data_IF_129489918909
#
_entry.id   IF_129489918909
#
_cell.length_a   1.000
_cell.length_b   1.000
_cell.length_c   1.000
_cell.angle_alpha   90.00
_cell.angle_beta   90.00
_cell.angle_gamma   90.00
#
_symmetry.space_group_name_H-M   'P 1'
#
loop_
_entity.id
_entity.type
_entity.pdbx_description
1 polymer ?
#
# COMPACT_ATOMS: atom_id res chain seq x y z
N UNK A 1 20.68 11.73 -7.41
CA UNK A 1 19.43 11.42 -8.52
C UNK A 1 18.37 10.90 -7.42
N UNK A 2 16.89 11.18 -7.94
CA UNK A 2 15.98 11.29 -6.76
C UNK A 2 15.38 9.48 -6.45
N UNK A 3 14.68 8.96 -5.35
CA UNK A 3 14.33 7.94 -5.45
C UNK A 3 13.02 7.69 -4.71
N UNK A 4 12.24 6.67 -4.75
CA UNK A 4 11.32 6.20 -3.82
C UNK A 4 11.80 5.63 -2.19
N UNK A 5 11.34 5.58 -1.12
CA UNK A 5 10.70 4.78 -0.36
C UNK A 5 9.15 4.97 0.05
N UNK A 6 8.71 3.50 0.64
CA UNK A 6 7.03 3.03 0.82
C UNK A 6 7.44 2.75 2.69
N UNK A 7 7.19 3.95 3.41
CA UNK A 7 7.27 3.11 4.75
C UNK A 7 5.52 2.87 5.01
N UNK A 8 5.85 1.57 5.39
CA UNK A 8 4.26 1.04 6.26
C UNK A 8 3.58 0.41 7.43
N UNK A 9 2.53 0.36 8.01
CA UNK A 9 2.28 -0.63 8.65
C UNK A 9 0.76 -1.17 8.89
N UNK A 10 0.82 -2.42 9.04
CA UNK A 10 -0.20 -3.02 9.16
C UNK A 10 -1.38 -2.40 10.48
N UNK A 11 -1.91 -2.01 10.04
CA UNK A 11 -3.56 -1.65 10.90
C UNK A 11 -4.13 -2.46 11.65
N UNK A 12 -4.01 -1.95 12.99
CA UNK A 12 -4.45 -3.12 14.11
C UNK A 12 -4.03 -5.04 13.94
N UNK A 13 -2.91 -4.74 13.25
CA UNK A 13 -2.14 -6.37 13.79
C UNK A 13 -2.52 -7.03 14.96
N UNK A 14 -2.45 -6.77 16.16
CA UNK A 14 -2.79 -7.17 17.19
C UNK A 14 -4.42 -7.81 16.92
N UNK A 15 -4.96 -7.55 16.25
CA UNK A 15 -6.52 -8.12 16.20
C UNK A 15 -6.43 -9.11 15.35
N UNK A 16 -5.48 -9.53 14.34
CA UNK A 16 -5.34 -10.81 13.58
C UNK A 16 -5.00 -12.00 14.51
N UNK A 17 -5.41 -12.61 14.39
CA UNK A 17 -4.86 -14.77 14.59
C UNK A 17 -3.61 -14.48 14.55
N UNK A 18 -2.73 -15.29 15.06
CA UNK A 18 -1.55 -15.55 14.82
C UNK A 18 -1.39 -16.55 13.31
N UNK A 19 -2.38 -17.44 12.89
CA UNK A 19 -2.46 -17.93 11.39
C UNK A 19 -2.58 -16.35 10.50
N UNK A 20 -3.46 -15.78 10.70
CA UNK A 20 -3.91 -14.67 9.97
C UNK A 20 -2.63 -13.98 9.30
N UNK A 21 -2.22 -13.74 10.75
CA UNK A 21 -0.69 -12.72 10.54
C UNK A 21 0.05 -13.26 9.47
N UNK A 22 0.39 -14.39 9.79
CA UNK A 22 1.66 -15.25 9.09
C UNK A 22 1.61 -15.56 7.98
N UNK A 23 0.31 -15.34 7.44
CA UNK A 23 -0.58 -15.55 6.25
C UNK A 23 -0.13 -14.42 5.48
N UNK A 24 -0.46 -13.68 5.95
CA UNK A 24 -0.61 -12.06 5.36
C UNK A 24 1.10 -11.35 5.56
N UNK A 25 2.05 -12.03 6.55
CA UNK A 25 3.05 -11.64 6.05
C UNK A 25 3.97 -12.49 4.88
N UNK A 26 3.41 -13.68 4.67
CA UNK A 26 4.19 -14.57 3.98
C UNK A 26 3.40 -14.07 2.07
N UNK A 27 2.23 -13.35 2.23
CA UNK A 27 1.90 -12.71 1.27
C UNK A 27 2.65 -11.43 0.99
N UNK A 28 2.81 -10.81 2.09
CA UNK A 28 3.74 -9.43 1.50
C UNK A 28 5.36 -9.58 1.46
N UNK A 29 5.83 -10.98 1.95
CA UNK A 29 7.10 -11.21 1.70
C UNK A 29 7.17 -11.34 0.12
N UNK A 30 6.56 -12.16 -0.31
CA UNK A 30 6.15 -12.90 -1.95
C UNK A 30 5.97 -11.71 -2.87
N UNK A 31 5.03 -10.97 -2.20
CA UNK A 31 5.48 -9.38 -3.15
C UNK A 31 6.60 -9.04 -2.73
N UNK A 32 7.54 -8.24 -2.32
CA UNK A 32 8.51 -8.20 -2.14
C UNK A 32 9.70 -8.62 -2.83
N UNK A 33 9.87 -9.99 -2.55
CA UNK A 33 10.58 -10.77 -3.63
C UNK A 33 10.36 -11.01 -4.89
N UNK A 34 8.91 -10.95 -5.80
CA UNK A 34 8.61 -10.83 -6.64
C UNK A 34 9.09 -9.36 -7.47
N UNK A 35 9.03 -7.99 -6.33
CA UNK A 35 9.54 -6.66 -6.75
C UNK A 35 10.56 -7.01 -7.13
N UNK A 36 11.71 -7.38 -6.33
CA UNK A 36 13.45 -7.45 -6.25
C UNK A 36 13.26 -8.11 -7.88
N UNK A 37 13.24 -9.33 -8.11
CA UNK A 37 13.73 -9.79 -8.86
C UNK A 37 13.04 -9.18 -10.18
N UNK A 38 12.02 -9.06 -10.38
CA UNK A 38 11.31 -8.43 -11.53
C UNK A 38 12.17 -7.01 -11.57
N UNK A 39 12.55 -6.32 -10.69
CA UNK A 39 13.62 -5.17 -10.99
C UNK A 39 15.18 -5.28 -11.16
N UNK A 40 15.26 -6.65 -11.41
CA UNK A 40 16.73 -6.91 -11.40
C UNK A 40 17.81 -6.99 -9.63
N UNK A 41 16.70 -6.75 -8.45
CA UNK A 41 17.45 -6.17 -7.57
C UNK A 41 17.45 -4.47 -7.09
N UNK A 42 17.07 -4.05 -8.24
CA UNK A 42 17.33 -2.30 -8.19
C UNK A 42 15.86 -2.01 -6.93
N UNK A 43 15.13 -2.28 -6.97
CA UNK A 43 13.83 -2.24 -6.25
C UNK A 43 13.67 -3.43 -5.58
N UNK A 44 13.78 -3.13 -3.89
CA UNK A 44 13.93 -3.83 -2.61
C UNK A 44 13.01 -3.45 -1.63
N UNK A 45 12.43 -4.45 -0.54
CA UNK A 45 11.81 -4.26 0.07
C UNK A 45 11.83 -5.22 2.07
N UNK A 46 11.44 -4.73 2.86
CA UNK A 46 11.99 -5.71 3.50
C UNK A 46 10.45 -5.48 4.57
N UNK A 47 10.10 -6.36 5.69
CA UNK A 47 9.30 -6.64 6.25
C UNK A 47 9.72 -6.98 7.81
N UNK A 48 9.47 -5.69 8.99
CA UNK A 48 10.27 -5.89 9.90
C UNK A 48 9.62 -5.80 11.48
N UNK A 49 9.38 -6.17 12.39
CA UNK A 49 8.87 -6.09 13.30
C UNK A 49 7.46 -6.41 13.62
N UNK A 50 7.07 -7.63 12.65
CA UNK A 50 6.18 -8.50 11.97
C UNK A 50 4.99 -7.68 11.36
N UNK A 51 4.76 -6.36 11.31
CA UNK A 51 3.86 -5.35 10.73
C UNK A 51 4.40 -4.26 9.97
N UNK A 52 5.70 -3.68 9.92
CA UNK A 52 6.24 -2.62 9.11
C UNK A 52 7.33 -3.25 8.43
N UNK A 53 6.42 -2.76 7.35
CA UNK A 53 7.02 -2.98 5.89
C UNK A 53 7.80 -1.71 5.44
N UNK A 54 8.67 -1.56 4.90
CA UNK A 54 10.15 -0.43 4.01
C UNK A 54 9.92 -1.00 2.87
N UNK A 55 9.94 -0.24 1.85
CA UNK A 55 10.53 -0.56 0.39
C UNK A 55 10.97 0.61 -0.21
N UNK A 56 12.03 0.33 -1.31
CA UNK A 56 13.14 1.26 -1.78
C UNK A 56 12.99 0.94 -3.28
N UNK A 57 12.62 1.98 -4.38
CA UNK A 57 12.46 1.65 -5.40
C UNK A 57 13.63 2.98 -6.18
N UNK A 58 13.95 2.51 -6.94
CA UNK A 58 15.02 3.20 -7.83
C UNK A 58 14.40 4.03 -8.55
N UNK A 59 12.94 3.93 -9.41
CA UNK A 59 12.38 4.60 -9.85
C UNK A 59 10.89 5.31 -9.40
N UNK A 60 11.23 6.58 -9.08
CA UNK A 60 10.24 7.01 -8.24
C UNK A 60 9.10 7.40 -8.87
N UNK A 61 9.10 7.06 -10.43
CA UNK A 61 7.50 7.23 -10.96
C UNK A 61 6.80 6.09 -10.82
N UNK A 62 7.24 4.68 -10.14
CA UNK A 62 6.68 3.31 -9.71
C UNK A 62 6.06 3.83 -8.75
N UNK A 63 6.73 4.42 -7.85
CA UNK A 63 5.87 4.54 -5.98
C UNK A 63 4.34 4.68 -5.84
N UNK A 64 3.41 5.27 -6.56
CA UNK A 64 2.20 5.18 -6.68
C UNK A 64 1.61 3.78 -6.39
N UNK A 65 2.11 3.39 -7.69
CA UNK A 65 1.63 1.98 -7.87
C UNK A 65 1.81 1.09 -7.27
N UNK A 66 3.17 0.96 -6.67
CA UNK A 66 3.59 -0.19 -5.68
C UNK A 66 3.27 -0.06 -4.57
N UNK A 67 2.40 1.42 -4.00
CA UNK A 67 2.10 1.85 -2.78
C UNK A 67 0.66 0.79 -2.66
N UNK A 68 0.00 1.40 -3.73
CA UNK A 68 -1.38 0.63 -4.37
C UNK A 68 -1.32 -1.12 -4.58
N UNK A 69 -0.41 -1.11 -4.78
CA UNK A 69 -0.28 -3.08 -5.06
C UNK A 69 -0.49 -3.43 -3.35
N UNK A 70 0.63 -2.60 -2.66
CA UNK A 70 0.56 -3.35 -1.38
C UNK A 70 -1.11 -3.34 -0.84
N UNK A 71 -0.94 -1.69 -0.58
CA UNK A 71 -2.92 -1.37 0.23
C UNK A 71 -3.60 -2.66 -0.04
N UNK A 72 -3.82 -2.49 -1.87
CA UNK A 72 -4.90 -3.63 -2.59
C UNK A 72 -4.35 -4.71 -1.84
N UNK A 73 -3.17 -5.90 -2.12
CA UNK A 73 -2.64 -7.14 -1.16
C UNK A 73 -3.05 -7.15 -0.08
N UNK A 74 -3.01 -6.45 1.11
CA UNK A 74 -3.71 -6.12 2.24
C UNK A 74 -5.03 -6.59 2.22
N UNK A 75 -5.67 -5.43 1.39
CA UNK A 75 -6.93 -5.57 1.99
C UNK A 75 -7.68 -6.94 1.14
N UNK A 76 -7.24 -7.08 0.30
CA UNK A 76 -7.89 -8.43 -0.35
C UNK A 76 -7.63 -10.20 0.56
N UNK A 77 -6.41 -10.01 1.38
CA UNK A 77 -5.73 -11.19 1.76
C UNK A 77 -7.32 -11.86 2.61
N UNK A 78 -8.40 -11.05 3.23
CA UNK A 78 -9.33 -11.70 4.02
C UNK A 78 -10.59 -10.97 3.93
N UNK A 79 -11.46 -11.98 3.20
CA UNK A 79 -12.93 -11.59 3.09
C UNK A 79 -13.80 -11.47 4.73
N UNK A 80 -13.28 -10.44 4.96
CA UNK A 80 -13.70 -9.95 6.69
C UNK A 80 -15.01 -9.34 6.49
N UNK A 81 -16.14 -10.46 7.39
CA UNK A 81 -17.80 -9.87 7.15
C UNK A 81 -17.56 -8.58 8.30
N UNK A 82 -18.44 -7.75 8.43
CA UNK A 82 -18.26 -6.98 9.31
C UNK A 82 -18.34 -7.67 10.88
N UNK A 83 -17.45 -6.68 11.96
CA UNK A 83 -17.01 -7.86 13.36
C UNK A 83 -17.44 -6.53 14.09
N UNK A 84 -17.87 -7.26 15.31
CA UNK A 84 -18.45 -6.47 16.51
C UNK A 84 -16.77 -5.86 17.19
N UNK A 85 -15.43 -6.84 16.81
CA UNK A 85 -14.40 -6.20 17.17
C UNK A 85 -13.70 -4.75 16.62
N UNK A 86 -13.84 -4.16 17.15
CA UNK A 86 -13.91 -1.74 16.65
C UNK A 86 -11.98 -2.47 15.87
N UNK A 87 -11.10 -3.26 16.78
CA UNK A 87 -9.79 -3.22 15.86
C UNK A 87 -9.45 -4.29 14.35
N UNK A 88 -10.59 -4.87 14.86
CA UNK A 88 -11.16 -5.63 13.32
C UNK A 88 -11.31 -5.00 12.09
N UNK A 89 -12.40 -4.08 12.61
CA UNK A 89 -13.52 -3.07 11.69
C UNK A 89 -12.38 -2.27 10.96
N UNK A 90 -11.03 -1.73 11.82
CA UNK A 90 -10.65 -1.42 11.32
C UNK A 90 -9.41 -1.26 10.41
N UNK A 91 -8.85 -2.96 10.93
CA UNK A 91 -8.19 -3.51 10.15
C UNK A 91 -9.30 -3.81 8.41
N UNK A 92 -10.42 -3.91 8.56
CA UNK A 92 -11.14 -4.70 7.52
C UNK A 92 -10.90 -3.23 7.19
N UNK A 93 -11.11 -1.86 7.29
CA UNK A 93 -11.57 -0.60 7.01
C UNK A 93 -10.20 -0.23 6.18
N UNK A 94 -8.90 0.17 6.52
CA UNK A 94 -7.89 0.33 6.42
C UNK A 94 -6.94 -0.45 6.02
N UNK A 95 -7.02 -1.47 6.35
CA UNK A 95 -5.56 -2.93 5.94
C UNK A 95 -4.10 -2.48 6.10
N UNK A 96 -3.56 -1.86 5.84
CA UNK A 96 -2.32 -0.92 6.03
C UNK A 96 -2.14 0.50 6.05
N UNK A 97 -1.71 1.52 6.71
CA UNK A 97 -1.20 2.47 6.53
C UNK A 97 0.32 2.66 5.87
N UNK A 98 0.48 3.95 4.87
CA UNK A 98 1.75 3.81 4.04
C UNK A 98 1.95 5.14 3.74
N UNK A 99 3.03 5.64 3.52
CA UNK A 99 3.73 6.90 3.53
C UNK A 99 4.37 7.10 2.12
N UNK A 100 4.92 7.42 1.09
CA UNK A 100 5.65 7.60 0.05
C UNK A 100 6.80 8.78 0.22
N UNK A 101 7.90 8.28 0.44
CA UNK A 101 8.67 9.41 0.53
C UNK A 101 9.40 9.65 -1.01
N UNK A 102 9.74 11.08 -1.15
CA UNK A 102 10.69 11.14 -2.59
C UNK A 102 11.70 11.86 -2.39
N UNK A 103 12.75 11.70 -2.40
CA UNK A 103 13.86 12.16 -2.37
C UNK A 103 15.09 11.64 -2.52
N UNK A 104 16.65 12.03 -2.24
CA UNK A 104 17.91 11.83 -2.47
C UNK A 104 18.00 10.72 -1.34
N UNK A 105 18.83 9.34 -1.97
CA UNK A 105 19.15 8.27 -0.88
C UNK A 105 21.00 8.38 -1.05
N UNK A 106 21.19 8.49 0.43
CA UNK A 106 22.99 8.72 0.32
C UNK A 106 23.26 7.27 0.31
N UNK A 107 22.34 6.13 1.44
CA UNK A 107 22.88 4.93 1.54
C UNK A 107 21.22 4.08 1.16
N UNK A 108 21.27 2.95 -0.02
CA UNK A 108 20.49 1.89 -0.52
C UNK A 108 20.82 0.73 -0.58
N UNK A 109 21.50 -0.40 0.94
CA UNK A 109 21.96 -1.16 0.42
C UNK A 109 21.29 -2.39 1.49
N UNK A 110 20.74 -2.94 0.37
CA UNK A 110 19.85 -4.26 0.43
C UNK A 110 20.64 -5.40 1.60
N UNK A 111 21.94 -5.44 1.47
CA UNK A 111 22.72 -6.63 2.13
C UNK A 111 23.18 -6.53 3.66
N UNK A 112 23.25 -4.77 3.43
CA UNK A 112 23.29 -4.24 5.05
C UNK A 112 22.40 -4.02 5.30
N UNK A 113 20.98 -4.46 4.99
CA UNK A 113 19.74 -3.71 5.15
C UNK A 113 19.52 -2.29 5.86
N UNK A 114 20.47 -1.62 4.96
CA UNK A 114 20.12 -0.19 5.52
C UNK A 114 19.52 0.86 4.51
N UNK A 115 18.73 1.89 4.58
CA UNK A 115 17.96 3.44 4.05
C UNK A 115 18.51 3.85 4.74
N UNK A 116 19.18 4.94 3.91
CA UNK A 116 19.52 6.49 4.94
C UNK A 116 19.28 7.48 3.50
N UNK A 117 18.74 8.48 4.09
CA UNK A 117 18.27 9.90 2.86
C UNK A 117 17.28 10.17 3.34
N UNK A 118 16.93 11.20 2.14
CA UNK A 118 15.59 11.91 2.26
C UNK A 118 14.21 11.06 2.19
N UNK A 119 14.65 10.41 0.91
CA UNK A 119 13.08 9.71 0.85
C UNK A 119 12.84 9.06 1.91
N UNK A 120 13.67 8.03 2.62
CA UNK A 120 13.16 7.65 3.61
C UNK A 120 13.00 8.40 5.08
N UNK A 121 13.52 9.36 4.99
CA UNK A 121 12.91 10.53 5.87
C UNK A 121 11.43 10.69 6.18
N UNK A 122 11.85 11.09 4.43
CA UNK A 122 9.96 11.75 4.35
C UNK A 122 9.10 10.55 4.88
N UNK A 123 9.31 9.52 4.31
CA UNK A 123 7.85 8.05 4.36
C UNK A 123 8.13 8.22 6.24
N UNK A 124 9.38 7.84 6.66
CA UNK A 124 8.99 7.49 8.14
C UNK A 124 8.38 8.51 8.82
N UNK A 125 8.89 9.78 8.91
CA UNK A 125 8.50 10.58 9.64
C UNK A 125 6.82 11.11 9.41
N UNK A 126 6.12 11.07 8.05
CA UNK A 126 4.86 10.85 8.14
C UNK A 126 4.41 9.74 8.66
N UNK A 127 4.84 8.32 8.56
CA UNK A 127 3.96 7.66 9.38
C UNK A 127 3.77 7.71 10.78
N UNK A 128 5.30 7.98 11.29
CA UNK A 128 5.09 7.82 13.48
C UNK A 128 4.22 9.36 13.85
N UNK A 129 4.16 10.15 12.85
CA UNK A 129 3.55 11.37 13.48
C UNK A 129 2.03 11.30 13.34
N UNK A 130 1.65 10.18 12.22
CA UNK A 130 0.07 9.43 13.31
C UNK A 130 -0.17 8.35 14.64
N UNK A 131 0.76 8.15 14.85
CA UNK A 131 0.73 7.39 15.72
C UNK A 131 0.00 8.06 16.93
N UNK A 132 0.27 9.32 17.10
CA UNK A 132 0.10 9.99 18.14
C UNK A 132 -1.40 10.73 18.61
N UNK A 133 -2.22 9.84 18.10
CA UNK A 133 -3.51 10.10 18.21
C UNK A 133 -4.32 9.60 19.10
N UNK A 134 -4.12 10.01 20.88
CA UNK A 134 -4.53 9.75 21.94
C UNK A 134 -5.26 8.49 22.39
N UNK A 135 -5.23 8.48 23.97
CA UNK A 135 -4.87 7.25 24.53
C UNK A 135 -6.34 6.60 24.74
N UNK A 136 -7.46 6.76 24.36
CA UNK A 136 -8.44 6.51 24.66
C UNK A 136 -9.67 5.96 23.39
N UNK A 137 -9.29 6.57 22.17
CA UNK A 137 -9.79 5.64 20.95
C UNK A 137 -8.87 5.89 19.74
N UNK A 138 -8.94 4.56 19.09
CA UNK A 138 -7.37 4.97 17.56
C UNK A 138 -8.90 5.59 17.03
N UNK A 139 -8.15 6.42 16.52
CA UNK A 139 -9.20 7.21 15.46
C UNK A 139 -7.86 7.70 14.55
N UNK A 140 -8.32 7.10 13.22
CA UNK A 140 -7.46 6.77 11.82
C UNK A 140 -8.21 7.59 10.86
N UNK A 141 -8.25 8.81 10.68
CA UNK A 141 -8.14 9.61 10.07
C UNK A 141 -8.04 9.86 8.52
N UNK A 142 -6.86 8.99 8.17
CA UNK A 142 -6.05 8.62 6.73
C UNK A 142 -5.13 7.45 7.03
N UNK A 143 -4.89 7.05 5.92
CA UNK A 143 -4.14 6.28 5.77
C UNK A 143 -2.95 5.89 4.59
N UNK A 144 -3.18 7.47 3.97
CA UNK A 144 -2.27 7.19 2.75
C UNK A 144 -1.42 8.62 2.75
N UNK A 145 -0.25 8.63 2.58
CA UNK A 145 0.63 9.46 2.97
C UNK A 145 1.26 10.30 1.59
N UNK A 146 2.18 11.56 2.08
CA UNK A 146 2.87 11.85 0.58
C UNK A 146 3.73 12.94 1.14
N UNK A 147 4.81 12.62 0.81
CA UNK A 147 6.36 13.35 1.33
C UNK A 147 7.58 13.66 0.42
N UNK A 148 7.83 14.88 -0.25
CA UNK A 148 9.38 15.20 -0.86
C UNK A 148 9.68 16.59 -0.12
N UNK A 149 10.63 16.94 -0.50
CA UNK A 149 11.34 18.13 -0.22
C UNK A 149 10.65 19.08 -1.65
N UNK A 150 10.37 19.22 -2.13
CA UNK A 150 9.58 19.87 -3.04
C UNK A 150 7.94 19.82 -2.71
N UNK A 151 7.62 21.09 -1.52
CA UNK A 151 6.51 21.38 -0.84
C UNK A 151 5.28 21.15 -1.83
N UNK A 152 5.19 21.98 -2.79
CA UNK A 152 4.32 22.40 -4.00
C UNK A 152 3.93 20.85 -4.53
N UNK A 153 5.05 19.87 -4.87
CA UNK A 153 4.72 18.79 -5.61
C UNK A 153 4.01 17.51 -4.19
N UNK A 154 4.70 17.78 -3.02
CA UNK A 154 4.25 17.24 -2.07
C UNK A 154 2.43 17.46 -1.56
N UNK A 155 2.13 18.88 -1.99
CA UNK A 155 1.18 18.98 -1.24
C UNK A 155 0.13 18.38 -2.04
N UNK A 156 0.82 18.71 -3.65
CA UNK A 156 -0.57 18.12 -5.02
C UNK A 156 -0.50 16.56 -4.72
N UNK A 157 0.24 15.90 -4.81
CA UNK A 157 0.06 14.41 -4.21
C UNK A 157 -0.69 13.78 -3.35
N UNK A 158 -0.29 14.68 -1.67
CA UNK A 158 -1.29 14.11 -0.67
C UNK A 158 -2.57 14.52 -0.75
N UNK A 159 -3.05 15.37 -1.44
CA UNK A 159 -4.48 16.09 -2.11
C UNK A 159 -5.03 14.59 -2.70
N UNK A 160 -4.34 13.96 -3.72
CA UNK A 160 -4.51 12.99 -4.81
C UNK A 160 -4.45 11.71 -3.99
N UNK A 161 -3.82 11.68 -2.87
CA UNK A 161 -3.85 10.38 -2.16
C UNK A 161 -5.06 10.19 -1.15
N UNK A 162 -5.49 11.96 -0.63
CA UNK A 162 -6.58 11.73 -0.04
C UNK A 162 -7.80 10.87 -0.47
N UNK A 163 -8.09 11.86 -1.47
CA UNK A 163 -8.89 10.91 -2.38
C UNK A 163 -8.86 9.32 -2.94
N UNK A 164 -7.83 9.16 -3.29
CA UNK A 164 -7.86 7.72 -3.24
C UNK A 164 -7.98 6.63 -1.78
N UNK A 165 -7.38 7.64 -0.98
CA UNK A 165 -7.69 6.61 0.60
C UNK A 165 -9.31 5.96 0.63
N UNK A 166 -10.15 7.82 0.17
CA UNK A 166 -11.25 7.26 0.36
C UNK A 166 -11.54 6.18 -0.31
N UNK A 167 -11.19 6.03 -1.63
CA UNK A 167 -11.90 5.06 -2.55
C UNK A 167 -11.47 3.19 -1.88
N UNK A 168 -9.88 3.46 -1.34
CA UNK A 168 -9.77 2.36 -0.73
C UNK A 168 -10.44 1.83 0.45
N UNK A 169 -10.33 2.72 1.62
CA UNK A 169 -11.09 2.76 2.87
C UNK A 169 -12.68 2.10 2.57
N UNK A 170 -13.17 2.30 1.54
CA UNK A 170 -14.89 1.87 0.89
C UNK A 170 -14.75 0.52 0.16
N UNK A 171 -13.64 0.53 -0.30
CA UNK A 171 -13.39 -0.94 -0.72
C UNK A 171 -13.79 -2.26 -0.37
N UNK A 172 -13.88 -3.10 -0.86
CA UNK A 172 -14.19 -4.68 -0.69
C UNK A 172 -13.10 -5.14 -0.58
N UNK A 173 -12.56 -6.55 -0.04
CA UNK A 173 -11.73 -6.93 -0.42
C UNK A 173 -11.73 -7.64 -1.90
N UNK A 174 -12.81 -8.24 -2.44
CA UNK A 174 -13.01 -8.78 -3.49
C UNK A 174 -12.90 -7.78 -4.42
N UNK A 175 -13.36 -6.47 -4.57
CA UNK A 175 -13.20 -5.28 -5.55
C UNK A 175 -10.96 -4.98 -5.27
N UNK A 176 -10.75 -4.75 -3.89
CA UNK A 176 -9.87 -4.79 -3.54
C UNK A 176 -8.68 -5.88 -4.67
N UNK A 177 -9.29 -6.86 -4.82
CA UNK A 177 -8.54 -8.39 -4.98
C UNK A 177 -8.35 -7.41 -6.50
N UNK A 178 -9.48 -7.33 -7.48
CA UNK A 178 -9.84 -6.80 -8.64
C UNK A 178 -8.46 -5.90 -9.37
N UNK A 179 -8.76 -4.31 -8.57
CA UNK A 179 -7.88 -3.32 -7.97
C UNK A 179 -5.88 -3.69 -8.50
N UNK A 180 -6.02 -4.65 -7.38
CA UNK A 180 -4.15 -5.65 -7.35
C UNK A 180 -3.85 -6.33 -9.04
N UNK A 181 -4.75 -6.75 -9.33
CA UNK A 181 -4.78 -7.20 -10.69
C UNK A 181 -4.74 -6.53 -12.20
N UNK A 182 -5.44 -5.29 -11.75
CA UNK A 182 -5.83 -4.33 -12.90
C UNK A 182 -4.47 -3.43 -12.58
N UNK A 183 -3.72 -3.41 -11.49
CA UNK A 183 -2.69 -2.40 -11.39
C UNK A 183 -1.34 -3.39 -11.71
N UNK A 184 -1.17 -4.94 -11.46
CA UNK A 184 -0.28 -5.38 -12.49
C UNK A 184 -0.52 -5.29 -13.86
N UNK A 185 -1.35 -4.98 -14.32
CA UNK A 185 -1.24 -5.00 -15.62
C UNK A 185 -2.14 -5.45 -16.65
N UNK A 186 -2.89 -6.96 -15.66
CA UNK A 186 -3.98 -7.82 -16.20
C UNK A 186 -4.95 -7.00 -17.16
N UNK A 187 -5.93 -7.66 -18.00
CA UNK A 187 -7.08 -7.35 -18.45
C UNK A 187 -7.87 -7.71 -18.07
N UNK A 188 -9.02 -7.52 -18.48
CA UNK A 188 -10.13 -7.83 -17.28
C UNK A 188 -11.12 -9.71 -17.31
N UNK A 189 -10.60 -10.42 -18.63
CA UNK A 189 -10.56 -11.49 -19.05
C UNK A 189 -9.92 -12.30 -18.24
N UNK A 190 -8.63 -11.86 -18.13
CA UNK A 190 -7.40 -12.71 -17.92
C UNK A 190 -7.91 -12.58 -16.23
N UNK A 191 -8.20 -11.56 -15.49
CA UNK A 191 -8.52 -11.34 -14.20
C UNK A 191 -10.05 -12.52 -13.71
N UNK A 192 -10.97 -12.29 -14.61
CA UNK A 192 -12.04 -13.41 -14.59
C UNK A 192 -11.74 -14.94 -14.66
N UNK A 193 -11.10 -15.30 -15.72
CA UNK A 193 -9.87 -16.33 -15.19
C UNK A 193 -9.67 -16.80 -14.35
N UNK A 194 -8.72 -15.82 -13.78
CA UNK A 194 -7.93 -16.00 -12.21
C UNK A 194 -8.94 -15.80 -10.90
N UNK A 195 -10.12 -15.31 -11.00
CA UNK A 195 -10.68 -15.49 -9.83
C UNK A 195 -12.21 -16.28 -10.03
N UNK A 196 -12.40 -16.97 -11.31
CA UNK A 196 -12.74 -17.75 -11.42
C UNK A 196 -14.64 -16.94 -11.23
N UNK A 197 -14.72 -15.93 -12.08
CA UNK A 197 -15.80 -15.15 -12.17
C UNK A 197 -16.05 -14.68 -13.70
N UNK A 198 -17.65 -14.07 -13.44
CA UNK A 198 -17.90 -13.61 -15.53
C UNK A 198 -16.70 -11.72 -15.34
N UNK A 199 -16.52 -12.12 -16.52
CA UNK A 199 -15.92 -10.56 -16.79
C UNK A 199 -16.60 -9.69 -16.71
N UNK A 200 -17.96 -9.42 -16.80
CA UNK A 200 -18.90 -8.18 -15.91
C UNK A 200 -18.55 -8.15 -14.88
N UNK A 201 -18.54 -9.29 -13.92
CA UNK A 201 -18.43 -9.06 -12.63
C UNK A 201 -17.01 -8.50 -12.40
N UNK A 202 -16.13 -8.60 -13.09
CA UNK A 202 -14.68 -7.84 -13.03
C UNK A 202 -14.80 -5.99 -13.51
N UNK A 203 -15.53 -5.91 -14.04
CA UNK A 203 -16.22 -4.85 -14.58
C UNK A 203 -16.92 -4.06 -13.55
N UNK A 204 -18.06 -4.98 -12.63
CA UNK A 204 -18.56 -4.52 -12.13
C UNK A 204 -17.69 -3.96 -10.72
N UNK A 205 -16.81 -4.83 -10.27
CA UNK A 205 -16.16 -4.50 -8.96
C UNK A 205 -15.17 -3.07 -9.88
N UNK A 206 -14.46 -3.24 -10.67
CA UNK A 206 -13.34 -1.94 -10.98
C UNK A 206 -14.01 -0.86 -11.37
N UNK A 207 -15.26 -0.75 -11.85
CA UNK A 207 -16.29 1.03 -11.72
C UNK A 207 -16.62 0.97 -10.79
N UNK A 208 -17.38 0.01 -9.58
CA UNK A 208 -17.60 0.52 -8.43
C UNK A 208 -16.59 1.08 -7.29
N UNK A 209 -15.38 0.52 -7.34
CA UNK A 209 -13.98 1.28 -7.12
C UNK A 209 -13.47 2.57 -7.07
N UNK A 210 -13.63 3.06 -8.14
CA UNK A 210 -13.52 3.73 -9.20
C UNK A 210 -12.18 3.80 -9.72
N UNK A 211 -12.25 2.58 -10.52
CA UNK A 211 -10.97 2.46 -11.22
C UNK A 211 -10.24 3.44 -12.42
N UNK A 212 -11.17 4.05 -12.93
CA UNK A 212 -10.66 4.98 -13.78
C UNK A 212 -9.98 6.06 -13.15
N UNK A 213 -10.03 6.75 -11.43
CA UNK A 213 -9.60 7.13 -11.24
C UNK A 213 -8.39 6.97 -10.23
N UNK A 214 -8.09 5.68 -10.09
CA UNK A 214 -6.82 5.04 -10.01
C UNK A 214 -5.72 5.17 -10.89
N UNK A 215 -6.34 4.74 -12.14
CA UNK A 215 -5.62 4.38 -13.50
C UNK A 215 -4.87 5.80 -13.63
N UNK A 216 -5.40 6.84 -13.62
CA UNK A 216 -5.67 8.18 -13.81
C UNK A 216 -4.68 8.52 -13.08
N UNK A 217 -4.76 8.73 -11.63
CA UNK A 217 -3.59 9.32 -10.46
C UNK A 217 -2.02 8.43 -10.31
N UNK A 218 -2.13 6.81 -11.23
CA UNK A 218 -0.99 6.22 -11.25
C UNK A 218 -0.56 6.66 -12.53
N UNK A 219 -0.78 7.27 -13.56
CA UNK A 219 -0.52 7.66 -15.00
C UNK A 219 -0.32 8.95 -14.95
N UNK A 220 -0.40 9.95 -13.83
CA UNK A 220 -0.36 11.25 -13.53
C UNK A 220 1.08 11.10 -12.74
N UNK A 221 1.12 9.92 -11.89
CA UNK A 221 2.23 10.17 -10.95
C UNK A 221 3.89 10.14 -11.88
#
# INVERSE_FOLDING_TARGET
>A
MLRATISADIVSSTALSVEELTLLQSEIRRFLDELSEKSQGKDWGRLFKGDSVEIFLSNPHEALRIALLLKSLVKKAFSCKKDKDAKRELFRRYGIRLAIGIGEMRVADQNQDILDGEAIYCSGRLLENQKHTGNERIVIKRSMFFGSENSTFAEQMDVILEFLDVLFKNATSRQSEVVYYKLLGKQEKEIAELLNIRQHAVNQFSSSVGWNAIESAVNYF
#
